data_IF_809338281633
#
_entry.id   IF_809338281633
#
_cell.length_a   1.000
_cell.length_b   1.000
_cell.length_c   1.000
_cell.angle_alpha   90.00
_cell.angle_beta   90.00
_cell.angle_gamma   90.00
#
_symmetry.space_group_name_H-M   'P 1'
#
loop_
_entity.id
_entity.type
_entity.pdbx_description
1 polymer ?
#
# COMPACT_ATOMS: atom_id res chain seq x y z
N UNK A 1 -18.12 7.06 -8.53
CA UNK A 1 -16.79 7.63 -7.05
C UNK A 1 -16.23 7.98 -7.04
N UNK A 2 -15.41 9.73 -6.96
CA UNK A 2 -14.40 9.80 -7.15
C UNK A 2 -13.44 8.82 -6.10
N UNK A 3 -12.14 8.64 -6.15
CA UNK A 3 -11.23 8.20 -5.72
C UNK A 3 -10.79 9.46 -4.70
N UNK A 4 -10.45 8.97 -3.36
CA UNK A 4 -10.28 9.76 -2.09
C UNK A 4 -8.72 10.25 -2.79
N UNK A 5 -9.19 11.92 -2.39
CA UNK A 5 -7.44 12.55 -2.50
C UNK A 5 -7.50 13.20 -1.27
N UNK A 6 -5.86 13.74 -1.56
CA UNK A 6 -5.30 14.70 0.17
C UNK A 6 -4.80 16.05 -0.33
N UNK A 7 -5.65 17.06 -0.11
CA UNK A 7 -4.63 17.98 -0.20
C UNK A 7 -3.39 18.50 0.34
N UNK A 8 -2.28 18.94 -0.67
CA UNK A 8 -1.30 19.78 0.42
C UNK A 8 -0.96 20.82 -0.14
N UNK A 9 -0.87 22.21 0.62
CA UNK A 9 -0.72 23.11 -0.09
C UNK A 9 -2.01 23.41 -1.65
N UNK A 10 -1.38 23.58 -2.60
CA UNK A 10 -1.54 23.78 -3.98
C UNK A 10 -1.92 22.56 -4.84
N UNK A 11 -1.79 21.24 -4.20
CA UNK A 11 -1.66 20.26 -4.62
C UNK A 11 -2.64 19.49 -4.44
N UNK A 12 -3.10 18.33 -5.50
CA UNK A 12 -4.66 17.61 -5.19
C UNK A 12 -3.62 16.17 -5.59
N UNK A 13 -3.40 15.27 -4.56
CA UNK A 13 -2.67 14.10 -4.62
C UNK A 13 -3.65 12.99 -4.59
N UNK A 14 -4.04 11.67 -5.49
CA UNK A 14 -4.41 10.95 -5.61
C UNK A 14 -3.92 9.17 -5.20
N UNK A 15 -4.60 8.78 -4.73
CA UNK A 15 -3.73 7.52 -4.99
C UNK A 15 -4.27 6.23 -5.94
N UNK A 16 -3.86 5.74 -6.84
CA UNK A 16 -4.42 5.03 -7.57
C UNK A 16 -3.96 3.30 -7.32
N UNK A 17 -5.03 2.78 -6.87
CA UNK A 17 -4.72 1.36 -6.63
C UNK A 17 -5.20 0.45 -7.74
N UNK A 18 -4.12 -0.17 -8.29
CA UNK A 18 -4.05 -1.07 -9.52
C UNK A 18 -4.81 -2.54 -9.06
N UNK A 19 -4.06 -3.27 -7.95
CA UNK A 19 -4.15 -4.27 -7.30
C UNK A 19 -4.01 -4.24 -5.90
N UNK A 20 -4.46 -5.39 -5.29
CA UNK A 20 -4.02 -5.44 -3.69
C UNK A 20 -4.44 -7.33 -3.77
N UNK A 21 -3.00 -7.97 -3.60
CA UNK A 21 -2.33 -9.59 -3.63
C UNK A 21 -1.76 -10.40 -2.69
N UNK A 22 -2.62 -11.01 -2.22
CA UNK A 22 -2.13 -11.54 -0.57
C UNK A 22 -0.59 -12.18 -0.82
N UNK A 23 0.29 -12.17 -0.03
CA UNK A 23 2.02 -12.61 -0.22
C UNK A 23 1.88 -13.14 1.51
N UNK A 24 3.06 -14.14 1.06
CA UNK A 24 3.77 -14.78 2.13
C UNK A 24 4.77 -14.18 2.78
N UNK A 25 4.52 -12.94 3.88
CA UNK A 25 5.69 -12.43 4.51
C UNK A 25 7.23 -13.03 4.69
N UNK A 26 7.17 -14.25 4.39
CA UNK A 26 8.88 -15.12 4.50
C UNK A 26 9.28 -14.59 3.37
N UNK A 27 8.72 -14.43 2.38
CA UNK A 27 9.27 -13.94 0.89
C UNK A 27 9.94 -12.90 0.65
N UNK A 28 9.55 -11.59 1.39
CA UNK A 28 10.13 -10.56 1.79
C UNK A 28 11.24 -10.55 2.91
N UNK A 29 10.82 -10.85 3.84
CA UNK A 29 11.53 -11.21 5.15
C UNK A 29 11.56 -12.44 5.68
N UNK A 30 12.82 -13.21 4.41
CA UNK A 30 13.51 -14.38 5.30
C UNK A 30 14.19 -14.72 6.60
N UNK A 31 14.28 -13.18 7.00
CA UNK A 31 15.36 -13.76 8.39
C UNK A 31 14.50 -13.30 9.62
N UNK A 32 13.42 -13.16 9.36
CA UNK A 32 12.46 -12.96 10.97
C UNK A 32 11.97 -14.36 10.99
N UNK A 33 11.10 -14.37 12.49
CA UNK A 33 10.78 -15.25 12.81
C UNK A 33 9.27 -15.09 13.25
N UNK A 34 8.30 -16.06 13.47
CA UNK A 34 7.06 -15.61 14.52
C UNK A 34 6.92 -14.81 14.89
N UNK A 35 7.85 -14.92 16.19
CA UNK A 35 8.28 -14.07 16.92
C UNK A 35 8.63 -12.37 17.12
N UNK A 36 9.28 -12.18 16.00
CA UNK A 36 9.50 -10.53 15.55
C UNK A 36 8.64 -10.12 14.92
N UNK A 37 7.11 -10.78 14.78
CA UNK A 37 5.47 -9.97 14.39
C UNK A 37 5.15 -10.12 15.51
N UNK A 38 5.31 -11.32 16.35
CA UNK A 38 3.85 -11.13 17.68
C UNK A 38 3.26 -9.88 18.11
N UNK A 39 4.33 -8.95 18.29
CA UNK A 39 4.36 -8.09 18.70
C UNK A 39 3.67 -6.35 17.73
N UNK A 40 3.62 -6.78 16.85
CA UNK A 40 3.22 -5.72 15.64
C UNK A 40 1.91 -6.24 15.00
N UNK A 41 1.39 -7.83 15.58
CA UNK A 41 0.38 -7.67 14.84
C UNK A 41 -0.96 -6.68 14.97
N UNK A 42 -0.65 -6.37 16.61
CA UNK A 42 -1.70 -5.27 16.40
C UNK A 42 -2.18 -4.16 15.49
N UNK A 43 -1.27 -3.55 14.96
CA UNK A 43 -0.95 -2.85 14.57
C UNK A 43 -1.69 -3.36 12.95
N UNK A 44 -0.89 -4.54 12.15
CA UNK A 44 -1.11 -4.99 10.96
C UNK A 44 -2.36 -5.50 10.61
N UNK A 45 -2.89 -6.41 11.54
CA UNK A 45 -4.38 -6.79 11.40
C UNK A 45 -5.60 -5.80 11.32
N UNK A 46 -6.37 -6.01 10.91
CA UNK A 46 -6.68 -6.91 9.45
C UNK A 46 -5.91 -6.61 8.22
N UNK A 47 -5.56 -5.38 7.74
CA UNK A 47 -5.77 -4.61 6.70
C UNK A 47 -4.57 -4.52 6.19
N UNK A 48 -3.24 -4.81 6.92
CA UNK A 48 -2.19 -5.25 6.28
C UNK A 48 -1.50 -6.65 6.25
N UNK A 49 -2.12 -7.30 7.31
CA UNK A 49 -1.74 -8.85 7.26
C UNK A 49 -3.44 -9.44 7.84
N UNK A 50 -3.64 -10.62 7.19
CA UNK A 50 -4.63 -11.25 7.26
C UNK A 50 -4.66 -12.16 8.41
N UNK A 51 -5.43 -11.98 9.38
CA UNK A 51 -5.40 -12.98 10.37
C UNK A 51 -5.76 -14.26 10.47
N UNK A 52 -6.59 -15.04 9.46
CA UNK A 52 -6.41 -16.21 8.91
C UNK A 52 -5.33 -16.76 8.29
N UNK A 53 -5.21 -16.08 7.31
CA UNK A 53 -4.53 -16.99 6.22
C UNK A 53 -2.84 -16.35 6.63
N UNK A 54 -2.50 -15.77 7.49
CA UNK A 54 -1.01 -15.25 7.86
C UNK A 54 -0.41 -14.58 6.58
N UNK A 55 -1.18 -13.96 6.06
CA UNK A 55 -0.32 -13.40 4.34
C UNK A 55 -0.59 -11.70 4.31
N UNK A 56 0.08 -10.83 4.27
CA UNK A 56 0.34 -9.63 4.05
C UNK A 56 -0.36 -9.14 2.97
N UNK A 57 -1.07 -8.10 3.35
CA UNK A 57 -1.74 -7.26 1.71
C UNK A 57 -0.93 -6.37 1.22
N UNK A 58 -0.08 -6.81 -0.47
CA UNK A 58 0.72 -5.85 -0.75
C UNK A 58 -0.22 -5.27 -1.85
N UNK A 59 -0.27 -3.21 -1.55
CA UNK A 59 -0.83 -2.76 -2.88
C UNK A 59 0.30 -2.62 -3.48
N UNK A 60 -0.11 -2.73 -4.64
CA UNK A 60 0.54 -2.25 -5.97
C UNK A 60 -0.23 -0.90 -5.99
N UNK A 61 0.34 0.48 -6.17
CA UNK A 61 -0.07 1.54 -6.55
C UNK A 61 0.60 2.48 -7.35
N UNK A 62 -0.04 3.31 -7.73
CA UNK A 62 0.74 5.01 -8.51
C UNK A 62 0.13 5.93 -7.61
N UNK A 63 0.30 7.20 -7.73
CA UNK A 63 0.52 8.14 -7.70
C UNK A 63 -0.29 9.23 -8.69
N UNK A 64 -1.72 10.07 -8.66
CA UNK A 64 -1.50 11.36 -9.68
C UNK A 64 -1.17 12.22 -8.33
N UNK A 65 -0.30 13.36 -9.23
CA UNK A 65 -0.30 14.95 -8.00
C UNK A 65 -0.87 15.89 -9.51
N UNK A 66 -1.92 16.20 -9.44
CA UNK A 66 -2.18 17.86 -10.12
C UNK A 66 -1.55 18.57 -9.24
N UNK A 67 -0.95 19.61 -10.15
CA UNK A 67 -0.48 20.70 -9.96
C UNK A 67 -1.23 21.85 -10.56
N UNK A 68 -1.01 22.83 -10.25
CA UNK A 68 -1.95 24.51 -11.34
C UNK A 68 -1.52 24.08 -12.70
N UNK A 69 0.01 23.34 -13.07
CA UNK A 69 0.39 23.44 -14.50
C UNK A 69 0.61 22.00 -15.35
N UNK A 70 0.26 20.93 -14.30
CA UNK A 70 0.72 19.69 -14.90
C UNK A 70 -0.27 18.47 -14.08
N UNK A 71 -0.55 17.08 -14.76
CA UNK A 71 -0.49 16.15 -13.86
C UNK A 71 0.51 15.16 -14.20
N UNK A 72 1.09 15.03 -13.05
CA UNK A 72 2.76 14.41 -12.86
C UNK A 72 1.61 12.85 -12.33
N UNK A 73 2.17 11.84 -13.27
CA UNK A 73 1.86 10.37 -12.79
C UNK A 73 3.58 10.14 -12.16
N UNK A 74 3.33 9.33 -10.75
CA UNK A 74 4.36 8.40 -10.20
C UNK A 74 4.35 7.61 -9.94
N UNK A 75 5.17 6.35 -10.46
CA UNK A 75 4.99 5.17 -10.75
C UNK A 75 4.22 4.63 -12.00
N UNK A 76 4.11 3.39 -12.53
CA UNK A 76 3.52 3.07 -13.43
C UNK A 76 3.01 1.62 -13.25
N UNK A 77 3.37 1.11 -11.93
CA UNK A 77 3.05 -0.16 -11.52
C UNK A 77 3.85 -1.35 -12.23
N UNK A 78 3.11 -2.15 -12.29
CA UNK A 78 3.33 -3.83 -13.27
C UNK A 78 3.51 -3.47 -14.55
N UNK A 79 2.46 -2.97 -15.16
CA UNK A 79 2.51 -2.82 -16.54
C UNK A 79 1.14 -2.79 -17.53
#
# INVERSE_FOLDING_TARGET
>A
MMAPHRLLGGLKIMRVLELVTPFKWQHFFPETTAADWAPHRHWLEPDALDPDTDQLQFPMQSYVVRTSHHPILIDSCVG
#
